data_IF_787455708972
#
_entry.id   IF_787455708972
#
_cell.length_a   1.000
_cell.length_b   1.000
_cell.length_c   1.000
_cell.angle_alpha   90.00
_cell.angle_beta   90.00
_cell.angle_gamma   90.00
#
_symmetry.space_group_name_H-M   'P 1'
#
loop_
_entity.id
_entity.type
_entity.pdbx_description
1 polymer ?
#
# COMPACT_ATOMS: atom_id res chain seq x y z
N UNK A 1 3.18 -25.41 14.39
CA UNK A 1 2.42 -24.26 13.50
C UNK A 1 1.64 -24.94 13.24
N UNK A 2 2.58 -25.85 11.71
CA UNK A 2 1.51 -26.17 10.63
C UNK A 2 0.08 -27.23 11.35
N UNK A 3 0.31 -27.74 12.69
CA UNK A 3 -0.71 -28.77 13.25
C UNK A 3 -1.75 -28.09 13.66
N UNK A 4 -1.60 -26.89 14.24
CA UNK A 4 -2.65 -25.79 14.52
C UNK A 4 -3.27 -25.52 13.68
N UNK A 5 -3.01 -24.38 12.26
CA UNK A 5 -3.28 -24.27 11.04
C UNK A 5 -4.26 -24.79 10.61
N UNK A 6 -3.93 -26.38 10.98
CA UNK A 6 -4.67 -27.38 10.19
C UNK A 6 -5.79 -27.61 10.84
N UNK A 7 -5.99 -27.74 12.22
CA UNK A 7 -6.69 -27.90 13.07
C UNK A 7 -7.83 -26.54 12.72
N UNK A 8 -7.64 -25.85 12.66
CA UNK A 8 -8.39 -24.38 12.56
C UNK A 8 -8.96 -24.87 11.46
N UNK A 9 -8.55 -25.19 10.13
CA UNK A 9 -9.47 -25.15 8.60
C UNK A 9 -10.17 -26.47 9.08
N UNK A 10 -9.96 -27.68 9.69
CA UNK A 10 -10.82 -28.45 9.48
C UNK A 10 -12.03 -28.55 10.40
N UNK A 11 -11.45 -27.70 11.97
CA UNK A 11 -12.62 -27.85 12.58
C UNK A 11 -13.57 -26.17 12.52
N UNK A 12 -12.73 -25.18 12.03
CA UNK A 12 -13.60 -23.87 11.64
C UNK A 12 -14.50 -24.37 10.14
N UNK A 13 -14.19 -25.36 9.74
CA UNK A 13 -15.01 -25.03 8.59
C UNK A 13 -16.96 -25.92 8.72
N UNK A 14 -16.86 -26.59 10.09
CA UNK A 14 -17.69 -27.10 10.70
C UNK A 14 -18.85 -26.40 11.70
N UNK A 15 -17.83 -25.45 11.84
CA UNK A 15 -18.45 -24.39 13.10
C UNK A 15 -18.76 -22.81 13.20
N UNK A 16 -19.72 -22.57 13.26
CA UNK A 16 -19.86 -20.73 12.85
C UNK A 16 -19.46 -20.14 14.43
N UNK A 17 -18.73 -19.04 13.62
CA UNK A 17 -18.58 -17.57 15.12
C UNK A 17 -19.73 -17.52 16.10
N UNK A 18 -21.28 -17.46 15.40
CA UNK A 18 -22.50 -16.98 15.71
C UNK A 18 -23.20 -18.42 16.08
N UNK A 19 -22.49 -19.52 16.15
CA UNK A 19 -23.20 -20.67 16.52
C UNK A 19 -24.42 -20.42 17.80
N UNK A 20 -25.24 -21.10 17.25
CA UNK A 20 -26.26 -20.81 18.58
C UNK A 20 -26.59 -21.82 20.21
N UNK A 21 -26.69 -21.51 21.05
CA UNK A 21 -26.84 -22.47 21.96
C UNK A 21 -27.87 -23.37 21.87
N UNK A 22 -27.83 -24.31 21.16
CA UNK A 22 -28.88 -25.31 20.73
C UNK A 22 -28.99 -26.86 21.81
N UNK A 23 -29.99 -26.82 23.27
CA UNK A 23 -29.84 -27.79 23.65
C UNK A 23 -30.48 -29.48 22.86
N UNK A 24 -29.47 -30.14 22.43
CA UNK A 24 -29.97 -31.12 21.65
C UNK A 24 -28.41 -31.76 20.55
N UNK A 25 -27.73 -31.34 20.98
CA UNK A 25 -26.21 -31.64 19.99
C UNK A 25 -25.52 -33.00 21.25
N UNK A 26 -25.59 -34.38 20.20
CA UNK A 26 -25.34 -35.70 20.85
C UNK A 26 -23.93 -35.68 21.24
N UNK A 27 -22.77 -34.93 20.89
CA UNK A 27 -21.31 -35.19 21.00
C UNK A 27 -20.80 -34.10 22.76
N UNK A 28 -19.77 -34.05 22.78
CA UNK A 28 -19.25 -33.85 24.27
C UNK A 28 -19.31 -32.48 24.49
N UNK A 29 -19.61 -31.42 23.54
CA UNK A 29 -19.10 -29.75 23.56
C UNK A 29 -19.80 -29.43 22.34
N UNK A 30 -20.89 -28.11 23.40
CA UNK A 30 -21.84 -27.40 22.67
C UNK A 30 -21.20 -27.08 20.96
N UNK A 31 -22.36 -26.97 19.86
CA UNK A 31 -21.88 -26.32 18.72
C UNK A 31 -21.30 -24.67 19.15
N UNK A 32 -21.71 -24.29 20.19
CA UNK A 32 -20.96 -22.66 20.52
C UNK A 32 -19.60 -22.86 21.43
N UNK A 33 -20.06 -24.22 22.16
CA UNK A 33 -18.22 -24.34 22.77
C UNK A 33 -17.42 -24.87 21.62
N UNK A 34 -17.96 -25.34 20.56
CA UNK A 34 -16.90 -25.48 19.80
C UNK A 34 -16.60 -24.31 18.94
N UNK A 35 -17.40 -23.49 18.71
CA UNK A 35 -17.25 -21.65 17.93
C UNK A 35 -16.40 -21.61 18.85
N UNK A 36 -16.23 -21.42 20.32
CA UNK A 36 -15.44 -20.93 21.42
C UNK A 36 -14.08 -21.35 20.62
N UNK A 37 -13.94 -22.60 21.04
CA UNK A 37 -12.84 -23.67 20.59
C UNK A 37 -11.82 -23.01 19.47
N UNK A 38 -12.53 -23.01 18.28
CA UNK A 38 -12.10 -22.28 16.87
C UNK A 38 -11.32 -21.02 17.06
N UNK A 39 -12.36 -19.99 18.07
CA UNK A 39 -11.76 -18.60 18.14
C UNK A 39 -10.43 -18.71 19.02
N UNK A 40 -10.40 -19.84 19.90
CA UNK A 40 -9.21 -19.44 21.21
C UNK A 40 -8.20 -20.03 20.34
N UNK A 41 -8.13 -21.34 18.98
CA UNK A 41 -7.58 -21.88 18.79
C UNK A 41 -6.75 -20.43 17.48
N UNK A 42 -7.59 -19.57 16.58
CA UNK A 42 -7.09 -18.70 15.95
C UNK A 42 -6.22 -17.63 16.79
N UNK A 43 -6.99 -17.40 18.40
CA UNK A 43 -6.34 -16.30 18.95
C UNK A 43 -5.07 -17.12 19.48
N UNK A 44 -4.84 -18.13 19.61
CA UNK A 44 -3.17 -18.71 20.66
C UNK A 44 -2.31 -18.42 19.16
N UNK A 45 -2.78 -18.96 17.75
CA UNK A 45 -2.00 -18.71 16.50
C UNK A 45 -1.71 -17.06 16.38
N UNK A 46 -2.52 -16.75 16.97
CA UNK A 46 -2.02 -14.90 16.69
C UNK A 46 -1.29 -14.42 18.12
N UNK A 47 -0.98 -14.93 19.15
CA UNK A 47 0.08 -15.03 20.19
C UNK A 47 0.99 -15.25 19.94
N UNK A 48 1.33 -16.08 18.59
CA UNK A 48 2.84 -16.64 18.10
C UNK A 48 3.17 -15.60 17.11
N UNK A 49 4.14 -14.24 17.45
CA UNK A 49 4.82 -13.64 16.69
C UNK A 49 6.13 -13.94 16.03
N UNK A 50 5.87 -14.87 14.96
CA UNK A 50 6.70 -15.34 14.18
C UNK A 50 6.34 -15.38 12.49
N UNK A 51 7.35 -15.27 11.90
CA UNK A 51 7.25 -15.51 10.83
C UNK A 51 6.16 -16.45 9.97
N UNK A 52 6.39 -17.76 10.70
CA UNK A 52 5.38 -19.01 9.90
C UNK A 52 3.97 -19.05 10.75
N UNK A 53 3.94 -18.38 11.75
CA UNK A 53 2.73 -17.91 12.68
C UNK A 53 1.92 -17.09 11.52
N UNK A 54 2.38 -16.23 11.22
CA UNK A 54 1.77 -15.25 10.63
C UNK A 54 1.25 -15.39 8.62
N UNK A 55 2.69 -16.25 8.49
CA UNK A 55 1.99 -16.68 6.96
C UNK A 55 0.88 -17.63 7.73
N UNK A 56 0.98 -18.31 8.13
CA UNK A 56 -0.28 -19.43 8.43
C UNK A 56 -1.90 -18.74 8.50
N UNK A 57 -1.60 -17.83 9.21
CA UNK A 57 -3.14 -16.55 9.45
C UNK A 57 -3.49 -16.36 8.40
N UNK A 58 -2.42 -15.84 6.94
CA UNK A 58 -2.57 -15.66 5.85
C UNK A 58 -3.23 -16.71 5.10
N UNK A 59 -2.45 -17.68 4.94
CA UNK A 59 -3.50 -18.72 4.12
C UNK A 59 -4.78 -19.04 4.66
N UNK A 60 -4.70 -19.29 6.13
CA UNK A 60 -6.08 -19.52 6.71
C UNK A 60 -7.32 -18.69 5.94
N UNK A 61 -6.44 -17.19 6.00
CA UNK A 61 -7.81 -16.34 5.41
C UNK A 61 -8.41 -16.42 4.13
N UNK A 62 -7.83 -17.32 3.07
CA UNK A 62 -7.53 -17.64 1.98
C UNK A 62 -8.62 -18.66 1.47
N UNK A 63 -8.81 -19.71 2.82
CA UNK A 63 -9.54 -21.07 2.94
C UNK A 63 -10.78 -21.03 2.53
N UNK A 64 -11.70 -21.16 1.65
CA UNK A 64 -13.16 -20.93 1.39
C UNK A 64 -14.02 -21.07 2.44
N UNK A 65 -13.84 -22.36 3.04
CA UNK A 65 -14.07 -23.07 4.08
C UNK A 65 -14.43 -22.00 4.90
N UNK A 66 -13.60 -21.51 5.34
CA UNK A 66 -13.80 -20.30 6.73
C UNK A 66 -14.24 -19.14 5.99
N UNK A 67 -14.82 -18.68 5.33
CA UNK A 67 -15.63 -17.78 5.48
C UNK A 67 -16.21 -16.81 6.38
N UNK A 68 -16.92 -17.54 7.11
CA UNK A 68 -17.69 -16.75 8.36
C UNK A 68 -16.55 -16.93 9.77
N UNK A 69 -15.25 -17.17 9.63
CA UNK A 69 -13.88 -16.88 10.29
C UNK A 69 -12.89 -16.01 9.95
N UNK A 70 -13.47 -15.24 8.35
CA UNK A 70 -12.22 -14.31 7.84
C UNK A 70 -12.51 -12.77 8.79
N UNK A 71 -13.13 -12.40 9.52
CA UNK A 71 -13.21 -11.14 10.05
C UNK A 71 -12.23 -11.43 11.58
N UNK A 72 -12.62 -12.24 11.82
CA UNK A 72 -11.90 -12.89 13.13
C UNK A 72 -10.27 -12.87 12.81
N UNK A 73 -10.18 -14.01 11.72
CA UNK A 73 -8.79 -13.85 11.55
C UNK A 73 -8.28 -12.51 10.83
N UNK A 74 -8.68 -12.10 9.90
CA UNK A 74 -8.06 -10.13 9.94
C UNK A 74 -8.17 -9.78 10.85
N UNK A 75 -8.60 -9.86 12.19
CA UNK A 75 -8.42 -8.76 13.11
C UNK A 75 -7.26 -9.14 13.85
N UNK A 76 -7.23 -10.93 14.37
CA UNK A 76 -5.93 -11.36 14.87
C UNK A 76 -4.90 -11.37 14.41
N UNK A 77 -5.15 -11.13 12.84
CA UNK A 77 -3.25 -11.28 12.02
C UNK A 77 -3.11 -9.30 12.11
N UNK A 78 -4.17 -8.29 11.90
CA UNK A 78 -3.55 -7.09 12.13
C UNK A 78 -2.90 -6.93 13.94
N UNK A 79 -3.56 -7.42 14.88
CA UNK A 79 -2.99 -7.39 15.78
C UNK A 79 -1.74 -8.27 16.10
N UNK A 80 -1.48 -9.42 15.64
CA UNK A 80 -0.21 -10.07 15.25
C UNK A 80 0.70 -8.82 14.99
N UNK A 81 0.61 -8.35 13.54
CA UNK A 81 1.18 -7.97 12.93
C UNK A 81 1.60 -6.43 13.38
N UNK A 82 0.99 -5.64 14.53
CA UNK A 82 1.40 -4.55 15.00
C UNK A 82 2.11 -4.79 16.33
N UNK A 83 2.24 -5.75 16.83
CA UNK A 83 3.17 -6.19 18.11
C UNK A 83 3.98 -6.56 17.74
N UNK A 84 4.16 -7.38 16.23
CA UNK A 84 5.63 -7.94 15.72
C UNK A 84 6.34 -6.42 15.43
N UNK A 85 5.30 -5.24 14.57
CA UNK A 85 6.36 -4.28 14.70
C UNK A 85 6.68 -3.41 15.67
N UNK A 86 6.01 -3.85 17.12
CA UNK A 86 6.25 -3.11 17.68
C UNK A 86 7.93 -3.94 18.42
N UNK A 87 7.89 -5.12 18.39
CA UNK A 87 9.27 -5.69 18.79
C UNK A 87 9.87 -5.69 18.03
N UNK A 88 9.76 -5.54 16.20
CA UNK A 88 11.04 -5.11 15.62
C UNK A 88 11.25 -3.41 15.68
N UNK A 89 10.64 -2.53 16.78
CA UNK A 89 10.85 -1.39 16.39
C UNK A 89 12.17 -1.20 17.25
N UNK A 90 13.90 -0.97 16.47
CA UNK A 90 14.77 -0.35 17.25
C UNK A 90 14.73 0.83 17.02
N UNK A 91 14.82 1.40 18.37
CA UNK A 91 15.10 3.12 18.50
C UNK A 91 16.66 3.13 17.86
N UNK A 92 16.63 4.10 17.28
CA UNK A 92 17.87 4.87 15.94
C UNK A 92 18.95 5.56 17.27
N UNK A 93 20.22 4.66 17.04
CA UNK A 93 21.40 5.18 17.69
C UNK A 93 21.83 6.88 17.22
N UNK A 94 22.34 7.45 18.45
CA UNK A 94 22.75 8.98 18.15
C UNK A 94 23.78 8.92 17.34
N UNK A 95 24.30 8.26 16.76
CA UNK A 95 25.27 8.82 15.53
C UNK A 95 24.00 8.20 14.60
N UNK A 96 23.37 7.57 14.46
CA UNK A 96 22.12 7.14 12.89
C UNK A 96 21.05 8.71 12.98
N UNK A 97 20.77 9.08 14.32
CA UNK A 97 20.58 10.85 14.55
C UNK A 97 21.10 11.71 14.14
N UNK A 98 22.80 11.81 14.07
CA UNK A 98 23.45 12.77 13.52
C UNK A 98 23.92 12.34 12.21
N UNK A 99 23.79 11.29 11.55
CA UNK A 99 23.47 10.84 10.42
C UNK A 99 22.25 11.52 9.28
N UNK A 100 21.31 11.30 9.93
CA UNK A 100 19.83 11.49 9.35
C UNK A 100 19.83 13.36 9.40
N UNK A 101 20.09 13.84 10.68
CA UNK A 101 20.24 15.90 10.48
C UNK A 101 21.41 16.29 9.72
N UNK A 102 22.95 15.22 9.51
CA UNK A 102 23.85 15.94 8.63
C UNK A 102 23.98 15.77 7.58
N UNK A 103 23.36 14.26 6.87
CA UNK A 103 23.45 13.81 5.58
C UNK A 103 22.56 13.50 4.45
N UNK A 104 21.20 13.36 5.39
CA UNK A 104 19.86 13.06 4.54
C UNK A 104 19.88 11.33 4.69
N UNK A 105 20.78 10.89 5.12
CA UNK A 105 20.08 9.20 5.57
C UNK A 105 19.18 8.94 6.33
N UNK A 106 18.71 7.58 6.38
CA UNK A 106 17.92 6.87 7.04
C UNK A 106 18.22 6.21 7.96
N UNK A 107 17.61 6.59 9.21
CA UNK A 107 18.29 5.81 10.81
C UNK A 107 17.52 4.94 10.92
N UNK A 108 15.82 4.71 10.52
CA UNK A 108 15.04 4.08 10.64
C UNK A 108 14.02 4.01 9.48
N UNK A 109 12.80 3.02 9.74
CA UNK A 109 12.32 3.05 8.48
C UNK A 109 11.17 3.87 8.52
N UNK A 110 10.81 4.50 9.03
CA UNK A 110 9.86 5.71 9.03
C UNK A 110 10.70 6.58 8.73
N UNK A 111 11.85 7.02 8.87
CA UNK A 111 12.77 7.91 8.09
C UNK A 111 12.82 7.83 6.53
N UNK A 112 13.21 6.28 6.59
CA UNK A 112 13.17 5.71 5.13
C UNK A 112 11.68 5.86 4.19
N UNK A 113 10.75 6.13 4.93
CA UNK A 113 9.31 6.20 4.47
C UNK A 113 9.29 7.76 4.23
N UNK A 114 9.62 8.44 5.28
CA UNK A 114 9.39 9.87 4.98
C UNK A 114 10.53 10.62 3.68
N UNK A 115 11.91 10.03 3.88
CA UNK A 115 12.56 10.62 2.93
C UNK A 115 12.03 9.62 1.47
N UNK A 116 11.51 8.79 0.56
CA UNK A 116 11.11 8.27 -0.15
C UNK A 116 9.53 8.98 -0.56
N UNK A 117 8.81 9.27 0.42
CA UNK A 117 7.83 10.17 0.09
C UNK A 117 8.10 11.59 0.10
N UNK A 118 8.69 12.00 0.41
CA UNK A 118 9.12 13.59 0.18
C UNK A 118 9.91 13.30 -1.45
N UNK A 119 10.53 12.85 -1.69
CA UNK A 119 10.83 12.54 -3.17
C UNK A 119 9.69 12.45 -4.15
N UNK A 120 8.94 11.31 -4.11
CA UNK A 120 7.46 11.26 -4.58
C UNK A 120 6.74 12.60 -5.07
N UNK A 121 6.51 12.75 -3.67
CA UNK A 121 6.30 14.74 -3.58
C UNK A 121 6.64 15.45 -4.61
N UNK A 122 7.83 15.69 -4.54
CA UNK A 122 8.51 16.52 -5.59
C UNK A 122 8.63 15.95 -7.06
N UNK A 123 8.91 14.45 -6.99
CA UNK A 123 8.02 13.78 -8.51
C UNK A 123 6.64 14.40 -8.86
N UNK A 124 6.26 14.27 -7.57
CA UNK A 124 4.33 14.65 -8.43
C UNK A 124 4.59 16.21 -9.01
N UNK A 125 5.18 16.89 -8.24
CA UNK A 125 4.82 18.71 -8.42
C UNK A 125 5.89 18.92 -9.63
N UNK A 126 7.18 18.28 -9.97
CA UNK A 126 7.45 17.81 -11.47
C UNK A 126 6.90 17.43 -12.52
N UNK A 127 5.74 16.57 -12.40
CA UNK A 127 5.34 15.99 -13.46
C UNK A 127 4.22 16.59 -13.50
N UNK A 128 3.49 17.71 -12.61
CA UNK A 128 2.34 18.26 -12.81
C UNK A 128 2.79 20.01 -13.15
N UNK A 129 4.05 20.11 -12.56
CA UNK A 129 4.13 21.80 -12.24
C UNK A 129 5.60 22.07 -12.94
N UNK A 130 6.10 21.26 -13.31
CA UNK A 130 7.75 21.26 -14.00
C UNK A 130 7.62 22.15 -15.06
N UNK A 131 8.79 22.63 -15.58
CA UNK A 131 8.46 23.27 -16.74
C UNK A 131 8.92 22.33 -18.51
N UNK A 132 9.00 21.15 -17.74
CA UNK A 132 8.47 20.78 -18.90
C UNK A 132 7.14 19.17 -19.33
N UNK A 133 7.16 18.86 -19.99
CA UNK A 133 5.86 18.09 -20.11
C UNK A 133 5.97 16.38 -19.31
N UNK A 134 6.35 16.70 -18.48
CA UNK A 134 6.41 15.29 -17.82
C UNK A 134 6.01 14.41 -17.17
N UNK A 135 4.73 14.63 -17.20
CA UNK A 135 3.77 13.88 -17.30
C UNK A 135 3.34 13.13 -18.94
N UNK A 136 4.00 13.43 -19.85
CA UNK A 136 3.97 12.87 -21.09
C UNK A 136 4.79 11.67 -21.08
N UNK A 137 5.72 11.69 -20.15
CA UNK A 137 6.44 9.93 -20.16
C UNK A 137 5.48 8.92 -19.86
N UNK A 138 4.38 9.24 -19.12
CA UNK A 138 3.55 8.47 -19.01
C UNK A 138 2.37 7.93 -19.81
N UNK A 139 2.41 9.04 -21.16
CA UNK A 139 1.40 8.36 -21.96
C UNK A 139 2.18 8.09 -23.26
N UNK A 140 1.59 6.94 -23.48
CA UNK A 140 1.62 6.58 -25.75
C UNK A 140 1.63 8.16 -26.61
N UNK A 141 2.65 8.08 -27.15
CA UNK A 141 2.54 9.53 -28.54
C UNK A 141 2.61 9.46 -29.51
N UNK A 142 1.60 9.50 -30.51
CA UNK A 142 1.62 9.54 -31.79
C UNK A 142 2.88 10.14 -32.14
N UNK A 143 3.02 10.01 -33.79
CA UNK A 143 3.97 10.61 -34.82
C UNK A 143 4.35 12.13 -34.19
N UNK A 144 3.06 12.59 -34.11
CA UNK A 144 3.51 14.40 -33.71
C UNK A 144 3.63 14.63 -32.06
N UNK A 145 4.43 13.79 -31.40
CA UNK A 145 3.95 13.84 -30.28
C UNK A 145 3.00 13.58 -29.10
N UNK A 146 2.08 13.72 -29.72
CA UNK A 146 0.78 13.96 -28.77
C UNK A 146 0.35 12.77 -27.76
N UNK A 147 0.16 12.92 -26.78
CA UNK A 147 -0.65 11.86 -25.87
C UNK A 147 -1.91 11.40 -26.32
N UNK A 148 -2.04 9.69 -26.44
CA UNK A 148 -2.91 8.90 -27.21
C UNK A 148 -3.61 8.46 -26.00
N UNK A 149 -2.97 7.16 -25.60
CA UNK A 149 -3.44 6.82 -24.06
C UNK A 149 -2.32 6.29 -23.03
N UNK A 150 -3.24 6.18 -21.61
CA UNK A 150 -1.50 6.26 -20.89
C UNK A 150 -0.90 4.89 -21.27
N UNK A 151 0.49 4.97 -21.18
CA UNK A 151 1.31 3.44 -21.08
C UNK A 151 0.31 2.49 -20.16
N UNK A 152 0.59 1.00 -20.75
CA UNK A 152 0.59 0.50 -19.68
C UNK A 152 1.23 0.47 -18.13
N UNK A 153 0.84 -0.17 -17.11
CA UNK A 153 0.74 0.05 -15.86
C UNK A 153 2.37 -0.40 -15.71
N UNK A 154 2.88 -1.63 -16.08
CA UNK A 154 4.49 -1.79 -15.86
C UNK A 154 5.26 -0.65 -16.42
N UNK A 155 4.88 -0.20 -17.82
CA UNK A 155 6.22 0.66 -18.71
C UNK A 155 5.89 2.11 -17.55
N UNK A 156 4.76 2.21 -16.66
CA UNK A 156 4.54 3.63 -16.09
C UNK A 156 5.51 3.01 -14.66
N UNK A 157 5.22 2.17 -14.09
CA UNK A 157 6.26 1.57 -13.09
C UNK A 157 7.62 1.70 -13.16
N UNK A 158 8.26 0.71 -14.21
CA UNK A 158 9.71 1.05 -14.81
C UNK A 158 10.19 2.09 -14.93
N UNK A 159 9.34 3.46 -15.23
CA UNK A 159 10.16 4.63 -15.16
C UNK A 159 10.14 5.11 -13.88
N UNK A 160 9.88 4.89 -13.12
CA UNK A 160 9.38 5.51 -11.58
C UNK A 160 11.01 5.56 -10.97
N UNK A 161 11.48 4.09 -11.01
CA UNK A 161 13.22 4.00 -10.67
C UNK A 161 14.27 5.35 -11.38
N UNK A 162 13.69 5.08 -12.05
CA UNK A 162 14.95 6.00 -12.53
C UNK A 162 14.68 7.65 -12.51
N UNK A 163 13.47 8.35 -11.91
CA UNK A 163 13.19 9.57 -11.50
C UNK A 163 14.12 9.18 -9.78
N UNK A 164 13.63 8.20 -8.96
CA UNK A 164 13.74 7.87 -7.78
C UNK A 164 15.31 8.01 -7.40
N UNK A 165 16.17 6.87 -8.21
CA UNK A 165 17.34 6.37 -8.54
C UNK A 165 18.57 7.84 -8.20
N UNK A 166 18.53 8.84 -8.91
CA UNK A 166 19.61 9.88 -8.57
C UNK A 166 19.36 10.33 -7.49
N UNK A 167 18.07 10.94 -6.63
CA UNK A 167 17.64 11.35 -5.58
C UNK A 167 17.86 10.48 -4.25
N UNK A 168 17.79 9.33 -4.46
CA UNK A 168 17.83 8.04 -3.59
C UNK A 168 19.68 7.68 -3.20
N UNK A 169 20.19 7.14 -4.41
CA UNK A 169 21.34 6.55 -4.20
C UNK A 169 22.26 7.48 -3.35
N UNK A 170 22.42 9.12 -3.51
CA UNK A 170 24.02 10.17 -3.32
C UNK A 170 23.51 9.64 -1.21
N UNK A 171 22.62 9.57 -1.33
CA UNK A 171 22.37 8.97 0.30
C UNK A 171 22.05 7.83 1.14
N UNK A 172 22.69 6.98 0.08
CA UNK A 172 23.17 5.25 -0.10
C UNK A 172 21.87 4.63 -0.04
N UNK A 173 20.36 4.94 -0.52
CA UNK A 173 19.18 4.26 -0.79
C UNK A 173 18.87 3.86 -2.34
N UNK A 174 19.50 2.49 -2.35
CA UNK A 174 18.63 1.78 -4.02
C UNK A 174 16.92 1.84 -4.12
N UNK A 175 16.64 1.91 -5.28
CA UNK A 175 15.16 1.71 -5.79
C UNK A 175 15.74 0.72 -6.77
N UNK A 176 14.79 -0.04 -6.74
CA UNK A 176 14.87 -1.66 -7.22
C UNK A 176 13.78 -2.14 -8.12
N UNK A 177 13.47 -1.72 -9.52
CA UNK A 177 11.82 -2.44 -9.69
C UNK A 177 12.36 -4.12 -9.62
N UNK A 178 11.07 -4.73 -9.20
CA UNK A 178 10.60 -6.03 -8.95
C UNK A 178 11.57 -6.46 -10.33
N UNK A 179 12.30 -7.67 -10.15
CA UNK A 179 13.03 -8.68 -10.97
C UNK A 179 11.92 -9.48 -11.74
N UNK A 180 12.33 -9.86 -12.67
CA UNK A 180 10.99 -10.54 -13.67
C UNK A 180 10.94 -12.15 -13.34
N UNK A 181 11.51 -12.64 -12.14
CA UNK A 181 12.15 -14.50 -12.33
C UNK A 181 11.86 -14.90 -10.92
N UNK A 182 11.10 -14.73 -9.91
CA UNK A 182 10.33 -15.54 -8.95
C UNK A 182 8.73 -15.39 -8.59
N UNK A 183 8.83 -16.81 -7.91
CA UNK A 183 6.98 -16.75 -7.84
C UNK A 183 6.73 -15.91 -6.60
N UNK A 184 7.11 -15.20 -6.18
CA UNK A 184 6.76 -14.07 -5.26
C UNK A 184 6.80 -12.64 -5.37
N UNK A 185 5.97 -12.40 -6.42
CA UNK A 185 5.27 -10.94 -6.70
C UNK A 185 4.70 -10.58 -5.94
N UNK A 186 5.54 -9.41 -4.87
CA UNK A 186 4.75 -8.64 -3.85
C UNK A 186 4.56 -7.32 -3.92
N UNK A 187 5.41 -6.35 -4.26
CA UNK A 187 5.52 -5.02 -4.30
C UNK A 187 6.26 -4.52 -5.59
N UNK A 188 6.09 -3.87 -6.31
CA UNK A 188 6.69 -3.08 -7.69
C UNK A 188 8.23 -2.35 -7.54
N UNK A 189 8.04 -1.36 -6.58
CA UNK A 189 9.39 -0.89 -6.79
C UNK A 189 10.03 -1.62 -4.87
N UNK A 190 10.91 -1.57 -4.42
CA UNK A 190 11.85 -2.12 -3.47
C UNK A 190 13.19 -0.36 -3.21
N UNK A 191 12.61 0.53 -2.35
CA UNK A 191 13.83 1.15 -1.38
C UNK A 191 14.81 0.43 -0.59
N UNK A 192 15.56 0.08 -0.69
CA UNK A 192 16.56 -0.91 0.24
C UNK A 192 17.59 0.35 0.44
N UNK A 193 17.61 -0.03 1.85
CA UNK A 193 19.21 0.70 2.39
C UNK A 193 19.32 -0.08 3.79
N UNK A 194 20.84 -0.82 3.55
CA UNK A 194 21.34 -2.04 4.87
C UNK A 194 20.27 -3.48 4.50
N UNK A 195 19.72 -3.10 5.90
CA UNK A 195 18.43 -3.82 6.32
C UNK A 195 16.92 -4.12 6.05
N UNK A 196 16.80 -2.42 6.09
CA UNK A 196 15.90 -1.90 5.59
C UNK A 196 15.28 -1.81 4.04
N UNK A 197 13.89 -1.95 4.10
CA UNK A 197 13.51 -1.85 2.81
C UNK A 197 11.88 -1.10 3.06
N UNK A 198 11.61 -0.86 1.99
CA UNK A 198 9.89 0.37 1.69
C UNK A 198 9.22 -0.22 0.85
N UNK A 199 8.74 -1.13 0.85
CA UNK A 199 7.61 -1.49 -0.46
C UNK A 199 7.24 -0.35 -0.94
N UNK A 200 6.85 0.01 -2.30
CA UNK A 200 5.92 0.57 -3.23
C UNK A 200 5.08 0.30 -4.06
N UNK A 201 3.73 0.09 -3.61
CA UNK A 201 2.72 -0.41 -4.94
C UNK A 201 2.11 0.57 -5.63
N UNK A 202 2.03 0.10 -6.51
CA UNK A 202 1.83 1.01 -7.49
C UNK A 202 0.24 0.69 -8.49
N UNK A 203 -0.86 1.59 -8.31
CA UNK A 203 -1.87 1.30 -9.32
C UNK A 203 -1.97 2.47 -10.14
N UNK A 204 -2.85 2.16 -11.68
CA UNK A 204 -3.78 3.09 -12.28
C UNK A 204 -4.96 3.19 -11.02
N UNK A 205 -5.69 4.57 -11.22
CA UNK A 205 -6.62 5.32 -10.48
C UNK A 205 -8.11 4.27 -11.22
N UNK A 206 -8.02 3.60 -12.32
CA UNK A 206 -8.56 2.82 -12.84
C UNK A 206 -8.67 1.32 -12.57
N UNK A 207 -7.61 0.98 -11.80
CA UNK A 207 -7.67 -0.33 -11.68
C UNK A 207 -8.53 -0.88 -10.51
N UNK A 208 -9.19 -2.22 -11.31
CA UNK A 208 -9.85 -2.94 -10.06
C UNK A 208 -10.32 -2.97 -8.81
N UNK A 209 -8.72 -3.25 -8.25
CA UNK A 209 -8.36 -3.06 -7.27
C UNK A 209 -7.81 -2.22 -6.21
N UNK A 210 -8.26 -1.18 -6.68
CA UNK A 210 -7.76 0.32 -6.09
C UNK A 210 -8.43 0.59 -4.71
N UNK A 211 -9.04 -0.27 -4.35
CA UNK A 211 -9.89 0.09 -3.04
C UNK A 211 -9.23 -0.91 -1.81
N UNK A 212 -9.07 -2.35 -2.79
CA UNK A 212 -8.96 -3.27 -1.59
C UNK A 212 -7.36 -3.31 -1.51
N UNK A 213 -6.11 -3.24 -2.87
CA UNK A 213 -5.26 -3.08 -2.80
C UNK A 213 -4.54 -2.55 -1.91
N UNK A 214 -4.39 -1.84 -1.06
CA UNK A 214 -3.66 -1.11 0.07
C UNK A 214 -4.18 -1.78 1.38
N UNK A 215 -5.21 -2.61 1.98
CA UNK A 215 -5.65 -3.44 2.58
C UNK A 215 -4.85 -4.33 2.76
N UNK A 216 -5.13 -5.11 1.76
CA UNK A 216 -4.54 -6.35 1.28
C UNK A 216 -3.29 -7.53 0.74
N UNK A 217 -2.96 -5.99 -0.03
CA UNK A 217 -1.02 -6.32 -0.61
C UNK A 217 -0.09 -6.14 0.30
N UNK A 218 -0.33 -5.07 0.86
CA UNK A 218 0.54 -3.76 1.55
C UNK A 218 0.79 -4.59 2.71
N UNK A 219 -0.56 -5.43 3.83
CA UNK A 219 -0.34 -6.51 4.73
C UNK A 219 0.66 -7.24 4.24
N UNK A 220 -0.04 -8.18 3.14
CA UNK A 220 0.91 -9.40 2.93
C UNK A 220 2.29 -9.29 2.48
N UNK A 221 2.88 -8.23 2.24
CA UNK A 221 4.03 -7.77 1.78
C UNK A 221 4.82 -7.32 3.35
N UNK A 222 3.82 -6.68 4.53
CA UNK A 222 4.48 -6.46 5.60
C UNK A 222 4.66 -7.64 6.43
N UNK A 223 3.45 -9.04 6.40
CA UNK A 223 4.12 -9.91 7.67
C UNK A 223 5.16 -10.71 7.43
N UNK A 224 5.64 -10.81 5.90
CA UNK A 224 6.88 -11.37 5.53
C UNK A 224 8.38 -10.87 5.54
N UNK A 225 8.28 -9.96 5.20
CA UNK A 225 9.68 -8.85 4.96
C UNK A 225 9.78 -8.28 6.26
N UNK A 226 10.81 -8.62 7.80
CA UNK A 226 11.10 -7.93 8.89
C UNK A 226 11.99 -6.69 8.42
N UNK A 227 12.27 -6.52 7.33
CA UNK A 227 13.13 -5.06 6.73
C UNK A 227 12.31 -4.31 6.29
N UNK A 228 10.90 -4.23 6.37
CA UNK A 228 9.60 -3.41 5.97
C UNK A 228 9.60 -2.32 7.51
N UNK A 229 9.42 -3.45 8.63
CA UNK A 229 9.11 -2.68 9.95
C UNK A 229 7.54 -2.55 9.63
N UNK A 230 7.32 -3.10 8.67
CA UNK A 230 5.29 -3.12 8.18
C UNK A 230 5.32 -1.40 7.79
N UNK A 231 5.98 -1.24 7.67
CA UNK A 231 5.87 0.73 6.53
C UNK A 231 5.70 0.23 5.11
N UNK A 232 5.07 0.68 4.28
CA UNK A 232 5.18 1.12 2.54
C UNK A 232 4.15 2.24 2.15
N UNK A 233 4.22 2.33 0.86
CA UNK A 233 3.57 3.62 -0.08
C UNK A 233 2.80 2.87 -1.07
N UNK A 234 0.96 3.06 -1.15
CA UNK A 234 0.42 2.87 -2.08
C UNK A 234 0.47 4.41 -2.87
N UNK A 235 1.01 3.96 -4.40
CA UNK A 235 1.33 5.36 -5.41
C UNK A 235 -0.18 4.63 -6.29
N UNK A 236 -1.08 6.06 -6.41
CA UNK A 236 -1.72 5.75 -7.70
C UNK A 236 -1.50 6.97 -8.63
N UNK A 237 -1.45 6.41 -9.72
CA UNK A 237 -1.20 6.86 -11.38
C UNK A 237 -2.61 7.97 -11.72
N UNK A 238 -2.58 8.55 -11.68
CA UNK A 238 -4.31 9.09 -11.98
C UNK A 238 -4.02 9.87 -13.56
N UNK A 239 -5.26 9.33 -14.40
CA UNK A 239 -5.03 10.12 -15.66
C UNK A 239 -6.16 10.80 -16.13
N UNK A 240 -6.64 11.28 -15.06
CA UNK A 240 -8.31 12.06 -15.52
C UNK A 240 -9.13 11.08 -15.84
N UNK A 241 -10.47 11.55 -14.87
CA UNK A 241 -11.60 11.10 -15.09
C UNK A 241 -12.85 11.13 -16.33
N UNK A 242 -12.44 11.36 -17.48
CA UNK A 242 -12.85 11.98 -18.16
C UNK A 242 -13.15 10.33 -19.52
N UNK A 243 -12.18 9.55 -19.24
CA UNK A 243 -11.93 8.69 -20.22
C UNK A 243 -11.93 7.51 -19.26
N UNK A 244 -10.92 7.79 -18.39
CA UNK A 244 -10.67 6.43 -17.25
C UNK A 244 -11.63 6.64 -16.10
N UNK A 245 -12.67 5.57 -15.36
CA UNK A 245 -13.16 5.73 -14.31
C UNK A 245 -12.76 4.93 -13.12
N UNK A 246 -12.60 6.13 -12.23
CA UNK A 246 -12.45 5.45 -10.71
C UNK A 246 -13.69 4.51 -10.91
N UNK A 247 -12.69 2.98 -10.00
CA UNK A 247 -14.30 2.25 -9.64
C UNK A 247 -14.65 2.29 -8.55
N UNK A 248 -16.35 1.99 -8.70
CA UNK A 248 -17.32 2.16 -7.59
C UNK A 248 -16.58 2.32 -6.47
N UNK A 249 -16.56 3.43 -5.92
CA UNK A 249 -16.08 3.07 -4.15
C UNK A 249 -16.81 2.11 -3.36
N UNK A 250 -16.58 2.13 -2.11
CA UNK A 250 -17.33 0.70 -1.17
C UNK A 250 -18.53 2.39 -0.62
N UNK A 251 -19.31 1.40 0.43
CA UNK A 251 -20.30 1.92 0.98
C UNK A 251 -19.96 3.03 1.69
N UNK A 252 -20.03 4.21 1.68
CA UNK A 252 -19.91 5.63 2.56
C UNK A 252 -18.88 5.96 2.29
N UNK A 253 -18.24 6.00 0.97
CA UNK A 253 -17.38 6.75 0.21
C UNK A 253 -18.07 7.34 -1.02
N UNK A 254 -17.54 9.00 -1.36
CA UNK A 254 -18.49 9.32 -2.33
C UNK A 254 -17.04 9.09 -3.65
N UNK A 255 -17.66 8.96 -4.82
CA UNK A 255 -17.07 8.71 -5.50
C UNK A 255 -15.86 10.10 -6.20
N UNK A 256 -14.61 10.19 -6.11
CA UNK A 256 -13.37 11.48 -6.24
C UNK A 256 -13.65 11.37 -7.37
N UNK A 257 -13.90 12.74 -7.69
CA UNK A 257 -13.98 13.19 -9.04
C UNK A 257 -12.24 14.15 -8.92
N UNK A 258 -11.76 14.46 -8.30
CA UNK A 258 -10.08 14.48 -8.36
C UNK A 258 -9.39 13.14 -7.70
N UNK A 259 -8.14 13.59 -8.17
CA UNK A 259 -7.01 13.12 -7.58
C UNK A 259 -6.42 13.48 -6.20
N UNK A 260 -6.57 14.73 -5.48
CA UNK A 260 -6.91 14.88 -4.29
C UNK A 260 -7.70 14.59 -3.52
N UNK A 261 -8.89 14.48 -4.16
CA UNK A 261 -10.05 13.52 -3.57
C UNK A 261 -10.11 12.34 -3.81
N UNK A 262 -9.44 11.39 -4.41
CA UNK A 262 -8.87 10.52 -4.13
C UNK A 262 -8.09 9.87 -3.03
N UNK A 263 -6.95 10.44 -3.00
CA UNK A 263 -6.08 10.44 -2.29
C UNK A 263 -6.70 10.35 -1.02
N UNK A 264 -7.25 11.56 -0.20
CA UNK A 264 -8.09 11.89 0.68
C UNK A 264 -9.15 10.80 1.07
N UNK A 265 -10.26 10.12 0.03
CA UNK A 265 -10.68 8.80 0.17
C UNK A 265 -10.60 7.74 0.79
N UNK A 266 -8.83 7.61 -0.06
CA UNK A 266 -7.94 5.78 0.07
C UNK A 266 -7.84 6.39 1.30
N UNK A 267 -6.57 7.15 1.83
CA UNK A 267 -6.44 7.43 3.21
C UNK A 267 -7.77 7.46 4.14
N UNK A 268 -9.28 7.65 4.19
CA UNK A 268 -10.09 7.57 5.30
C UNK A 268 -10.39 5.99 5.10
N UNK A 269 -9.95 5.21 3.83
CA UNK A 269 -10.16 3.63 3.97
C UNK A 269 -8.97 2.76 4.91
N UNK A 270 -7.85 3.35 5.28
CA UNK A 270 -7.16 2.55 5.46
C UNK A 270 -7.71 2.33 7.61
N UNK A 271 -7.47 0.98 7.96
CA UNK A 271 -7.87 0.73 8.84
C UNK A 271 -7.03 1.41 9.90
N UNK A 272 -7.94 1.83 11.44
CA UNK A 272 -6.21 2.67 12.37
C UNK A 272 -5.14 2.31 12.34
N UNK A 273 -4.66 1.09 12.21
CA UNK A 273 -3.58 0.05 12.57
C UNK A 273 -2.81 0.16 11.60
N UNK A 274 -3.17 0.74 10.09
CA UNK A 274 -2.49 1.60 8.70
C UNK A 274 -2.20 2.61 8.67
N UNK A 275 -2.72 3.08 9.33
CA UNK A 275 -2.53 4.90 8.80
C UNK A 275 -1.21 5.53 9.17
N UNK A 276 -0.44 4.95 10.30
CA UNK A 276 0.86 5.42 10.22
C UNK A 276 1.76 4.96 9.83
N UNK A 277 1.79 3.47 9.00
CA UNK A 277 2.45 2.91 8.31
C UNK A 277 1.98 2.68 7.03
N UNK A 278 1.32 2.83 6.24
CA UNK A 278 0.92 3.45 4.92
C UNK A 278 0.64 4.70 4.31
N UNK A 279 1.53 4.96 3.71
CA UNK A 279 1.48 6.29 3.16
C UNK A 279 0.79 6.41 1.50
N UNK A 280 -0.60 6.93 1.35
CA UNK A 280 -1.00 7.38 -0.18
C UNK A 280 -0.49 8.39 -0.70
N UNK A 281 0.04 8.81 -1.91
CA UNK A 281 0.37 9.30 -2.82
C UNK A 281 -0.36 8.52 -3.87
N UNK A 282 -1.09 10.67 -4.54
CA UNK A 282 -1.75 10.10 -5.58
C UNK A 282 -0.71 11.57 -6.81
N UNK A 283 -0.35 10.83 -7.69
CA UNK A 283 0.19 11.63 -8.65
C UNK A 283 -0.73 11.83 -9.92
N UNK A 284 -1.04 12.97 -10.03
CA UNK A 284 -1.42 13.20 -11.44
C UNK A 284 -0.55 13.33 -12.57
N UNK A 285 -1.29 12.61 -13.51
CA UNK A 285 -0.57 12.19 -14.38
C UNK A 285 -1.60 12.76 -15.81
N UNK A 286 -2.63 13.47 -15.61
CA UNK A 286 -3.78 13.59 -16.71
C UNK A 286 -3.22 14.23 -17.56
N UNK A 287 -3.68 14.25 -18.65
CA UNK A 287 -3.24 15.17 -19.60
C UNK A 287 -3.71 16.60 -19.54
N UNK A 288 -3.23 17.52 -19.28
CA UNK A 288 -3.33 19.15 -19.55
C UNK A 288 -4.23 19.82 -20.69
N UNK A 289 -5.40 19.70 -20.44
CA UNK A 289 -6.16 21.01 -21.75
C UNK A 289 -5.37 21.97 -21.86
N UNK A 290 -4.60 21.96 -23.35
CA UNK A 290 -3.87 22.96 -23.89
C UNK A 290 -4.77 24.02 -23.90
N UNK A 291 -4.15 25.32 -22.85
CA UNK A 291 -4.66 26.67 -22.76
C UNK A 291 -4.86 26.72 -23.67
N UNK A 292 -6.01 27.69 -24.24
CA UNK A 292 -5.54 28.90 -25.62
C UNK A 292 -4.70 29.86 -24.66
N UNK A 293 -3.74 30.25 -25.31
CA UNK A 293 -3.04 31.72 -25.32
C UNK A 293 -3.59 32.12 -24.48
N UNK A 294 -2.72 32.86 -23.12
CA UNK A 294 -2.88 33.69 -22.43
C UNK A 294 -3.49 35.01 -22.94
N UNK A 295 -5.03 35.24 -21.96
CA UNK A 295 -5.49 36.02 -22.23
C UNK A 295 -4.77 37.53 -21.82
N UNK A 296 -4.77 38.32 -23.00
CA UNK A 296 -3.89 39.45 -23.09
C UNK A 296 -4.28 40.11 -21.94
N UNK A 297 -4.62 40.57 -20.45
CA UNK A 297 -5.28 41.20 -19.92
C UNK A 297 -4.18 41.68 -18.48
N UNK A 298 -3.11 41.79 -19.05
CA UNK A 298 -1.75 42.35 -17.63
C UNK A 298 -1.02 42.99 -18.34
N UNK A 299 -1.15 43.79 -20.11
CA UNK A 299 0.02 45.00 -20.16
C UNK A 299 -1.06 46.28 -20.82
N UNK A 300 -2.10 46.55 -19.71
CA UNK A 300 -2.57 47.90 -19.75
C UNK A 300 -1.95 48.70 -18.15
N UNK A 301 -0.81 48.85 -17.64
CA UNK A 301 -0.64 49.29 -16.49
C UNK A 301 0.75 49.32 -16.27
N UNK A 302 1.41 50.20 -17.32
CA UNK A 302 2.43 50.56 -17.43
C UNK A 302 3.38 51.30 -18.25
N UNK A 303 2.45 52.27 -18.35
CA UNK A 303 2.56 53.62 -19.71
C UNK A 303 0.80 54.45 -19.55
N UNK A 304 1.28 55.13 -17.78
CA UNK A 304 0.89 55.94 -17.08
C UNK A 304 1.11 55.98 -15.64
N UNK A 305 2.23 56.85 -15.29
CA UNK A 305 2.46 57.31 -13.98
C UNK A 305 4.69 57.09 -14.19
#
# INVERSE_FOLDING_TARGET
MSALSSLIAITGHYFHPNDPEVSGWLGPHSRREAAISVRSLILRLGKELTTEATSELVKLQDVPLLVAWRSSIANVLADQTRQRRELAFKYPSVDQVLETLNRGRPANATDLQALVSSHLHSLRAELQDGPTDGWKAMWNVDRYARPTTPRPENDCRDRLPDHLRPRLLPVGVTAEPEGHYAEDKRADIKAIIGHMNLPIEIKRHYHADLWTAPREQLQKLYARDPGTAGRGIYLVLWFGNATFRVPTPPDGIDLPPTHFELESALQKMLPPSAVESIEIIVIDCAKRKQGGKGSKATRRLKRQR
#
